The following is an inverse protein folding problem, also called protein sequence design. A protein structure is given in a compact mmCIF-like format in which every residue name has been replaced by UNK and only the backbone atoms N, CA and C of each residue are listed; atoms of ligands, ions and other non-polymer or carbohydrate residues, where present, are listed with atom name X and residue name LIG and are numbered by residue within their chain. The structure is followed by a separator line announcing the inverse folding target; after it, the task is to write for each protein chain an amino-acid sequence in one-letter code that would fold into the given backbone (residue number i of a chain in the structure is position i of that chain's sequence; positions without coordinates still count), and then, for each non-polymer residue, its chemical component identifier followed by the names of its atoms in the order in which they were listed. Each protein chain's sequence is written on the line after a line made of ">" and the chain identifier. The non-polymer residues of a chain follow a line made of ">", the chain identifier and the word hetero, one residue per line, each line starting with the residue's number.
data_IF_074741686719
#
_entry.id   IF_074741686719
#
_cell.length_a   1.000
_cell.length_b   1.000
_cell.length_c   1.000
_cell.angle_alpha   90.00
_cell.angle_beta   90.00
_cell.angle_gamma   90.00
#
_symmetry.space_group_name_H-M   'P 1'
#
loop_
_entity.id
_entity.type
_entity.pdbx_description
1 polymer ?
#
# COMPACT_ATOMS: atom_id res chain seq x y z
N UNK A 1 13.16 19.82 -31.51
CA UNK A 1 14.06 18.47 -31.16
C UNK A 1 14.05 17.71 -29.67
N UNK A 2 14.00 18.58 -28.55
CA UNK A 2 12.82 17.64 -27.71
C UNK A 2 12.02 16.70 -27.82
N UNK A 3 11.16 16.43 -28.47
CA UNK A 3 9.86 15.94 -29.02
C UNK A 3 10.15 14.66 -29.66
N UNK A 4 11.06 14.81 -30.80
CA UNK A 4 11.98 13.65 -31.54
C UNK A 4 13.36 12.98 -30.45
N UNK A 5 13.31 13.61 -30.07
CA UNK A 5 14.27 12.94 -28.61
C UNK A 5 13.43 11.82 -27.30
N UNK A 6 12.26 12.47 -27.11
CA UNK A 6 11.31 11.57 -26.23
C UNK A 6 10.49 10.58 -27.28
N UNK A 7 10.12 10.45 -28.67
CA UNK A 7 9.64 10.02 -29.44
C UNK A 7 10.62 8.77 -29.26
N UNK A 8 12.20 8.85 -29.53
CA UNK A 8 13.57 8.08 -29.99
C UNK A 8 13.27 6.66 -28.50
N UNK A 9 13.24 7.79 -27.17
CA UNK A 9 13.26 7.00 -25.94
C UNK A 9 12.32 6.12 -26.06
N UNK A 10 10.83 6.31 -26.09
CA UNK A 10 9.88 5.78 -26.24
C UNK A 10 9.63 4.53 -27.42
N UNK A 11 10.74 4.69 -28.10
CA UNK A 11 10.49 3.48 -29.50
C UNK A 11 11.35 2.53 -29.10
N UNK A 12 12.59 3.16 -28.09
CA UNK A 12 13.77 2.60 -27.85
C UNK A 12 13.66 1.95 -27.04
N UNK A 13 12.93 2.63 -25.70
CA UNK A 13 12.79 1.87 -24.18
C UNK A 13 13.78 1.45 -23.21
N UNK A 14 13.65 1.22 -22.52
CA UNK A 14 14.37 0.63 -21.03
C UNK A 14 14.55 -0.68 -21.62
N UNK A 15 16.41 -1.11 -20.90
CA UNK A 15 16.39 -2.18 -20.99
C UNK A 15 15.91 -3.17 -19.12
N UNK A 16 15.21 -3.75 -19.37
CA UNK A 16 14.26 -4.65 -18.32
C UNK A 16 15.55 -5.34 -17.96
N UNK A 17 16.35 -6.11 -16.71
CA UNK A 17 16.82 -7.43 -16.79
C UNK A 17 15.29 -7.77 -15.97
N UNK A 18 15.48 -8.92 -16.10
CA UNK A 18 13.94 -9.54 -15.88
C UNK A 18 14.12 -10.68 -15.07
N UNK A 19 15.16 -11.20 -14.61
CA UNK A 19 16.02 -12.42 -14.12
C UNK A 19 16.19 -11.82 -12.93
N UNK A 20 16.96 -10.40 -12.92
CA UNK A 20 17.33 -10.20 -11.42
C UNK A 20 15.97 -9.19 -10.81
N UNK A 21 14.87 -9.10 -11.49
CA UNK A 21 13.72 -8.52 -11.07
C UNK A 21 13.00 -9.64 -10.54
N UNK A 22 13.16 -10.93 -11.09
CA UNK A 22 12.28 -11.95 -10.47
C UNK A 22 13.35 -12.19 -9.16
N UNK A 23 14.04 -12.38 -9.15
CA UNK A 23 14.86 -12.40 -7.45
C UNK A 23 14.81 -11.68 -6.60
N UNK A 24 14.65 -10.57 -6.82
CA UNK A 24 14.18 -9.16 -6.24
C UNK A 24 12.86 -9.37 -5.69
N UNK A 25 12.02 -9.92 -6.66
CA UNK A 25 10.51 -10.09 -6.14
C UNK A 25 10.37 -10.74 -5.27
N UNK A 26 10.74 -12.09 -5.38
CA UNK A 26 10.99 -13.43 -4.80
C UNK A 26 11.46 -13.29 -3.45
N UNK A 27 12.37 -12.25 -3.35
CA UNK A 27 13.24 -11.37 -1.92
C UNK A 27 12.32 -10.66 -0.88
N UNK A 28 11.62 -9.66 -1.82
CA UNK A 28 10.82 -9.22 -1.60
C UNK A 28 9.04 -9.65 -0.84
N UNK A 29 8.87 -10.66 -1.57
CA UNK A 29 7.68 -11.60 -1.17
C UNK A 29 8.10 -12.16 0.01
N UNK A 30 9.48 -12.52 0.21
CA UNK A 30 9.83 -13.40 1.31
C UNK A 30 9.55 -12.61 2.58
N UNK A 31 10.32 -11.31 2.97
CA UNK A 31 10.19 -10.75 2.93
C UNK A 31 9.02 -9.95 3.72
N UNK A 32 8.38 -9.85 3.08
CA UNK A 32 6.65 -9.24 3.46
C UNK A 32 5.50 -10.43 4.02
N UNK A 33 5.76 -12.42 3.47
CA UNK A 33 5.43 -12.79 3.95
C UNK A 33 6.28 -13.09 5.85
N UNK A 34 7.19 -12.85 6.02
CA UNK A 34 7.80 -12.69 7.31
C UNK A 34 7.19 -11.25 7.90
N UNK A 35 7.28 -10.91 7.83
CA UNK A 35 7.02 -9.82 8.91
C UNK A 35 5.00 -9.67 8.78
N UNK A 36 4.86 -10.27 7.92
CA UNK A 36 3.17 -10.11 7.67
C UNK A 36 2.49 -11.47 8.64
N UNK A 37 3.54 -12.32 8.64
CA UNK A 37 3.12 -13.36 9.86
C UNK A 37 3.52 -12.74 11.41
N UNK A 38 4.57 -12.37 11.23
CA UNK A 38 5.25 -11.98 12.63
C UNK A 38 3.81 -10.68 13.24
N UNK A 39 3.20 -10.02 12.55
CA UNK A 39 2.24 -8.85 12.98
C UNK A 39 0.99 -9.86 13.16
N UNK A 40 0.81 -10.45 11.96
CA UNK A 40 -0.63 -11.47 12.43
C UNK A 40 -0.55 -12.42 13.53
N UNK A 41 0.60 -12.75 14.03
CA UNK A 41 0.67 -13.70 15.41
C UNK A 41 0.57 -12.83 16.44
N UNK A 42 1.30 -11.05 16.54
CA UNK A 42 1.05 -10.33 17.44
C UNK A 42 -0.38 -10.15 17.44
N UNK A 43 -0.39 -9.40 16.43
CA UNK A 43 -2.15 -8.45 16.22
C UNK A 43 -3.75 -9.34 15.32
N UNK A 44 -3.62 -10.67 15.80
CA UNK A 44 -4.29 -11.93 15.00
C UNK A 44 -5.94 -11.21 14.51
N UNK A 45 -6.31 -10.21 15.73
CA UNK A 45 -7.90 -9.49 15.75
C UNK A 45 -7.76 -8.40 15.62
N UNK A 46 -8.58 -7.20 14.77
CA UNK A 46 -8.34 -6.00 14.79
C UNK A 46 -9.90 -5.62 15.09
N UNK A 47 -10.54 -4.36 15.65
CA UNK A 47 -11.92 -4.06 15.65
C UNK A 47 -12.29 -3.36 14.40
N UNK A 48 -13.05 -4.26 13.96
CA UNK A 48 -14.02 -3.60 12.36
C UNK A 48 -15.27 -2.56 12.90
N UNK A 49 -15.95 -1.84 11.89
CA UNK A 49 -16.71 -1.12 12.00
C UNK A 49 -17.89 -1.20 12.73
N UNK A 50 -18.14 0.08 13.37
CA UNK A 50 -19.45 -0.24 14.61
C UNK A 50 -20.73 -0.19 14.06
N UNK A 51 -21.16 -1.08 13.95
CA UNK A 51 -22.73 -1.42 13.80
C UNK A 51 -23.98 -1.49 14.67
N UNK A 52 -24.90 -0.50 14.52
CA UNK A 52 -25.80 -0.16 14.88
C UNK A 52 -27.14 -1.36 14.14
N UNK A 53 -27.60 -2.68 14.75
CA UNK A 53 -28.69 -3.35 14.31
C UNK A 53 -29.96 -2.41 13.83
N UNK A 54 -30.99 -2.31 12.72
CA UNK A 54 -32.23 -1.52 12.60
C UNK A 54 -32.99 -2.60 13.37
N UNK A 55 -32.84 -3.84 13.72
CA UNK A 55 -33.48 -4.81 13.65
C UNK A 55 -33.10 -6.05 14.72
N UNK A 56 -34.30 -6.30 15.79
CA UNK A 56 -33.40 -7.58 16.45
C UNK A 56 -33.47 -8.87 15.94
N UNK A 57 -32.37 -9.60 16.26
CA UNK A 57 -32.73 -10.83 15.08
C UNK A 57 -31.71 -11.93 16.28
N UNK A 58 -32.39 -12.71 17.12
CA UNK A 58 -32.05 -13.86 18.07
C UNK A 58 -30.71 -14.72 17.46
N UNK A 59 -31.30 -14.98 16.59
CA UNK A 59 -30.42 -16.45 15.57
C UNK A 59 -28.65 -15.88 15.66
N UNK A 60 -28.31 -14.06 15.39
CA UNK A 60 -27.32 -13.73 14.91
C UNK A 60 -26.95 -12.58 16.15
N UNK A 61 -27.63 -12.94 17.33
CA UNK A 61 -27.39 -12.35 18.86
C UNK A 61 -27.57 -10.53 18.50
N UNK A 62 -28.48 -10.08 17.91
CA UNK A 62 -28.40 -8.94 17.46
C UNK A 62 -29.35 -8.10 18.04
N UNK A 63 -29.28 -7.00 19.18
CA UNK A 63 -30.51 -6.28 19.91
C UNK A 63 -30.47 -5.01 18.71
N UNK A 64 -31.83 -5.09 18.11
CA UNK A 64 -32.12 -3.34 18.10
C UNK A 64 -31.37 -2.04 18.51
N UNK A 65 -31.23 -1.17 18.15
CA UNK A 65 -30.40 -0.24 18.51
C UNK A 65 -29.02 -0.40 19.75
N UNK A 66 -28.89 -1.38 19.53
CA UNK A 66 -27.69 -1.74 20.39
C UNK A 66 -26.33 -1.86 19.54
N UNK A 67 -25.23 -0.59 19.90
CA UNK A 67 -24.11 -1.04 18.95
C UNK A 67 -23.37 -2.15 19.18
N UNK A 68 -22.37 -2.67 17.95
CA UNK A 68 -22.05 -3.92 17.74
C UNK A 68 -20.82 -3.59 17.43
N UNK A 69 -19.78 -4.28 17.65
CA UNK A 69 -18.04 -3.68 16.97
C UNK A 69 -18.19 -5.49 16.45
N UNK A 70 -17.63 -6.02 15.65
CA UNK A 70 -17.18 -7.07 15.32
C UNK A 70 -15.82 -6.88 14.88
N UNK A 71 -15.10 -8.29 15.74
CA UNK A 71 -13.86 -8.20 15.22
C UNK A 71 -13.54 -8.83 13.92
N UNK A 72 -12.43 -8.22 13.55
CA UNK A 72 -12.07 -8.64 12.00
C UNK A 72 -10.25 -8.90 12.01
N UNK A 73 -10.63 -10.30 10.95
CA UNK A 73 -8.66 -10.31 10.78
C UNK A 73 -7.81 -9.46 10.27
N UNK A 74 -6.61 -9.23 10.85
CA UNK A 74 -5.63 -8.00 11.26
C UNK A 74 -5.46 -8.10 9.18
N UNK A 75 -5.55 -6.91 8.65
CA UNK A 75 -5.03 -7.06 7.38
C UNK A 75 -4.04 -5.84 7.14
N UNK A 76 -2.82 -6.38 7.00
CA UNK A 76 -1.31 -6.04 6.83
C UNK A 76 -1.29 -4.30 6.21
N UNK A 77 -2.16 -4.14 5.05
CA UNK A 77 -2.88 -3.38 3.93
C UNK A 77 -3.15 -2.28 4.17
N UNK A 78 -4.02 -2.34 5.31
CA UNK A 78 -5.18 -1.63 6.03
C UNK A 78 -4.45 -0.64 6.62
N UNK A 79 -4.83 0.46 6.35
CA UNK A 79 -4.22 1.58 6.90
C UNK A 79 -4.94 2.12 8.47
N UNK A 80 -6.62 1.46 8.25
CA UNK A 80 -7.20 1.87 9.40
C UNK A 80 -6.53 0.77 10.22
N UNK A 81 -6.55 -0.46 10.14
CA UNK A 81 -6.09 -1.68 10.98
C UNK A 81 -4.95 -1.21 11.95
N UNK A 82 -4.23 -0.20 10.95
CA UNK A 82 -2.80 -0.22 11.43
C UNK A 82 -2.91 1.17 12.44
N UNK A 83 -4.16 2.24 11.87
CA UNK A 83 -4.24 3.52 13.06
C UNK A 83 -4.99 2.40 14.42
N UNK A 84 -5.58 1.73 14.11
CA UNK A 84 -6.79 1.66 15.23
C UNK A 84 -5.15 0.19 16.30
N UNK A 85 -4.01 -0.22 16.19
CA UNK A 85 -3.18 -0.92 16.42
C UNK A 85 -2.57 0.07 17.05
N UNK A 86 -2.31 1.19 16.14
CA UNK A 86 -1.23 2.32 17.48
C UNK A 86 -1.81 3.33 18.04
N UNK A 87 -3.54 3.30 17.97
CA UNK A 87 -4.10 4.00 19.20
C UNK A 87 -4.49 3.03 20.33
N UNK A 88 -4.77 1.69 20.27
CA UNK A 88 -5.31 0.71 21.21
C UNK A 88 -4.06 0.74 21.75
N UNK A 89 -2.82 0.49 21.72
CA UNK A 89 -2.36 -0.59 22.33
C UNK A 89 -0.95 0.36 22.41
N UNK A 90 -0.62 1.44 21.53
CA UNK A 90 0.32 2.23 21.86
C UNK A 90 0.31 3.65 22.37
N UNK A 91 -0.82 4.02 22.83
CA UNK A 91 -1.52 5.38 23.21
C UNK A 91 -1.32 6.68 21.99
N UNK A 92 -1.52 5.91 20.82
CA UNK A 92 -0.75 7.20 19.95
C UNK A 92 -2.15 7.96 19.08
N UNK A 93 -1.54 8.77 19.13
CA UNK A 93 -2.72 10.34 19.13
C UNK A 93 -3.09 10.49 17.64
N UNK A 94 -3.66 10.65 16.40
CA UNK A 94 -3.12 11.16 15.44
C UNK A 94 -3.20 12.46 15.11
N UNK A 95 -2.01 12.99 14.69
CA UNK A 95 -2.23 14.59 14.33
C UNK A 95 -2.67 15.30 13.11
N UNK A 96 -2.84 14.68 12.00
CA UNK A 96 -3.88 15.03 11.44
C UNK A 96 -5.13 13.91 10.63
N UNK A 97 -5.99 14.43 10.19
CA UNK A 97 -7.34 13.80 9.85
C UNK A 97 -7.47 13.66 8.12
N UNK A 98 -7.63 12.56 7.72
CA UNK A 98 -8.01 12.68 6.03
C UNK A 98 -9.63 13.81 6.35
N UNK A 99 -9.80 13.75 4.49
CA UNK A 99 -11.73 14.59 4.46
C UNK A 99 -12.31 13.78 4.89
N UNK A 100 -12.48 12.52 5.11
CA UNK A 100 -13.21 11.20 5.93
C UNK A 100 -12.93 11.03 7.25
N UNK A 101 -12.07 11.79 8.06
CA UNK A 101 -12.15 11.69 9.19
C UNK A 101 -11.53 10.56 9.90
N UNK A 102 -10.77 10.03 8.88
CA UNK A 102 -9.79 8.77 9.18
C UNK A 102 -8.59 9.08 9.48
N UNK A 103 -7.69 8.62 10.64
CA UNK A 103 -6.38 9.05 11.27
C UNK A 103 -5.17 8.88 9.53
N UNK A 104 -4.33 10.14 9.75
CA UNK A 104 -3.71 9.84 8.11
C UNK A 104 -2.20 8.87 8.53
N UNK A 105 -1.96 8.18 7.69
CA UNK A 105 -1.02 6.57 7.89
C UNK A 105 -0.30 6.37 7.10
N UNK A 106 0.97 7.47 6.59
CA UNK A 106 2.01 7.56 5.86
C UNK A 106 3.15 7.34 6.63
N UNK A 107 4.37 7.27 5.75
CA UNK A 107 5.88 6.91 6.11
C UNK A 107 6.14 8.14 6.45
N UNK A 108 6.02 9.24 6.40
CA UNK A 108 6.38 10.35 7.42
C UNK A 108 5.96 10.48 8.81
N UNK A 109 4.45 9.74 9.32
CA UNK A 109 3.76 9.88 10.51
C UNK A 109 4.71 8.67 10.80
N UNK A 110 4.52 7.26 10.10
CA UNK A 110 5.44 6.05 11.05
C UNK A 110 6.89 6.35 11.40
N UNK A 111 8.01 7.10 10.81
CA UNK A 111 8.80 7.35 11.39
C UNK A 111 8.87 8.15 12.01
N UNK A 112 7.58 9.26 12.22
CA UNK A 112 8.03 10.42 13.31
C UNK A 112 7.60 9.67 14.49
N UNK A 113 6.76 8.65 15.03
CA UNK A 113 6.03 7.95 16.01
C UNK A 113 6.96 6.61 16.32
N UNK A 114 8.35 6.34 15.22
CA UNK A 114 9.58 5.76 15.77
C UNK A 114 9.59 4.54 16.44
N UNK A 115 8.66 4.05 16.93
CA UNK A 115 8.31 3.04 17.55
C UNK A 115 8.71 1.46 16.68
N UNK A 116 9.46 0.39 17.64
CA UNK A 116 9.71 -0.53 16.40
C UNK A 116 8.37 -1.15 15.95
N UNK A 117 7.12 -0.87 16.33
CA UNK A 117 5.90 -1.73 15.61
C UNK A 117 5.62 -0.62 14.41
N UNK A 118 5.89 0.97 14.62
CA UNK A 118 5.65 1.85 13.69
C UNK A 118 6.57 1.17 12.45
N UNK A 119 7.92 1.02 12.86
CA UNK A 119 9.02 0.91 11.57
C UNK A 119 8.78 -0.67 11.09
N UNK A 120 7.87 -1.48 11.78
CA UNK A 120 7.68 -2.68 11.46
C UNK A 120 6.25 -2.75 9.97
N UNK A 121 5.34 -1.50 10.77
CA UNK A 121 4.33 -1.11 9.27
C UNK A 121 4.80 -0.23 8.47
N UNK A 122 5.89 0.32 8.71
CA UNK A 122 6.37 1.05 7.50
C UNK A 122 7.41 0.68 6.64
N UNK A 123 8.34 -0.68 7.30
CA UNK A 123 8.58 -1.80 6.37
C UNK A 123 7.51 -2.34 5.48
N UNK A 124 6.74 -3.25 5.92
CA UNK A 124 5.32 -3.20 5.18
C UNK A 124 4.75 -2.90 4.62
N UNK A 125 4.59 -1.43 4.49
CA UNK A 125 3.97 -0.45 3.17
C UNK A 125 5.28 -0.68 2.50
N UNK A 126 6.03 -0.31 2.62
CA UNK A 126 7.31 -0.22 1.82
C UNK A 126 7.42 -1.52 0.69
N UNK A 127 7.28 -2.62 1.28
CA UNK A 127 7.47 -3.76 0.90
C UNK A 127 6.17 -4.23 -0.27
N UNK A 128 4.65 -3.80 0.33
CA UNK A 128 3.59 -3.33 -0.61
C UNK A 128 3.93 -2.61 -1.53
N UNK A 129 4.75 -1.34 -1.55
CA UNK A 129 4.78 -0.77 -2.37
C UNK A 129 6.07 -1.16 -3.31
N UNK A 130 6.66 -1.78 -3.19
CA UNK A 130 7.94 -2.41 -3.97
C UNK A 130 7.10 -3.66 -5.05
N UNK A 131 6.30 -4.66 -4.39
CA UNK A 131 5.81 -4.97 -4.97
C UNK A 131 4.79 -4.87 -5.84
N UNK A 132 3.90 -4.02 -5.74
CA UNK A 132 3.19 -3.28 -6.45
C UNK A 132 3.33 -2.92 -7.75
N UNK A 133 5.15 -1.74 -7.54
CA UNK A 133 6.30 -1.52 -8.72
C UNK A 133 6.33 -2.42 -9.81
N UNK A 134 6.89 -3.73 -8.96
CA UNK A 134 7.59 -4.95 -9.44
C UNK A 134 6.73 -5.93 -10.76
N UNK A 135 5.41 -6.38 -10.01
CA UNK A 135 4.82 -7.50 -10.23
C UNK A 135 3.67 -7.37 -10.24
N UNK A 136 2.85 -6.43 -8.74
CA UNK A 136 1.41 -7.05 -8.76
C UNK A 136 0.31 -5.85 -9.31
N UNK A 137 1.19 -4.82 -9.51
CA UNK A 137 0.30 -3.57 -9.80
C UNK A 137 -0.48 -3.17 -11.26
N UNK A 138 -1.26 -2.74 -11.68
CA UNK A 138 -1.93 -2.74 -13.08
C UNK A 138 -0.63 -2.57 -14.26
N UNK A 139 0.09 -1.59 -13.99
CA UNK A 139 0.96 -1.06 -14.75
C UNK A 139 2.41 -1.75 -13.83
N UNK A 140 2.57 -2.58 -13.46
CA UNK A 140 3.99 -3.44 -12.83
C UNK A 140 4.85 -3.80 -13.71
N UNK A 141 6.45 -3.58 -13.36
CA UNK A 141 7.24 -3.62 -14.57
C UNK A 141 7.26 -4.78 -15.33
N UNK A 142 7.18 -6.03 -14.69
CA UNK A 142 7.33 -7.03 -15.50
C UNK A 142 6.25 -7.30 -16.03
N UNK A 143 5.04 -6.62 -16.15
CA UNK A 143 3.83 -7.08 -17.02
C UNK A 143 3.84 -6.02 -18.03
N UNK A 144 4.17 -4.96 -18.53
CA UNK A 144 5.22 -4.01 -19.42
C UNK A 144 5.86 -4.73 -20.27
N UNK A 145 6.92 -5.18 -19.80
CA UNK A 145 8.29 -5.66 -20.46
C UNK A 145 7.89 -6.46 -22.01
N UNK A 146 8.54 -5.73 -23.15
CA UNK A 146 8.47 -6.42 -24.69
C UNK A 146 9.83 -6.70 -25.25
N UNK A 147 9.96 -7.48 -25.69
CA UNK A 147 11.57 -7.90 -25.73
C UNK A 147 12.43 -7.56 -24.91
N UNK A 148 12.74 -7.58 -23.48
CA UNK A 148 13.76 -7.19 -22.32
C UNK A 148 13.55 -5.76 -22.37
N UNK A 149 12.56 -5.28 -22.85
CA UNK A 149 12.45 -3.43 -22.34
C UNK A 149 11.12 -2.91 -21.71
N UNK A 150 11.04 -1.79 -21.68
CA UNK A 150 9.94 -1.26 -20.84
C UNK A 150 9.89 0.52 -21.72
N UNK A 151 8.60 0.34 -22.33
CA UNK A 151 8.58 1.61 -23.23
C UNK A 151 7.28 2.10 -22.65
N UNK A 152 7.90 3.39 -21.58
CA UNK A 152 7.08 4.53 -21.32
C UNK A 152 6.91 5.42 -21.89
N UNK A 153 5.65 6.21 -21.36
CA UNK A 153 5.33 7.10 -22.46
C UNK A 153 5.65 8.89 -21.60
N UNK A 154 6.56 9.31 -22.12
CA UNK A 154 6.74 10.87 -21.61
C UNK A 154 6.14 11.95 -22.55
N UNK A 155 5.86 12.99 -21.56
CA UNK A 155 4.81 13.92 -22.17
C UNK A 155 5.53 15.51 -21.35
N UNK A 156 6.03 16.30 -22.20
CA UNK A 156 6.32 17.51 -21.46
C UNK A 156 5.33 18.74 -21.58
N UNK A 157 4.37 18.01 -21.81
CA UNK A 157 2.97 19.21 -21.57
C UNK A 157 2.24 19.16 -20.18
N UNK A 158 2.69 19.68 -19.69
CA UNK A 158 2.95 19.89 -17.96
C UNK A 158 2.51 21.16 -18.23
N UNK A 159 2.00 21.55 -16.78
CA UNK A 159 1.74 23.60 -16.41
C UNK A 159 3.30 23.73 -15.70
N UNK A 160 4.11 22.61 -15.54
CA UNK A 160 5.62 22.96 -14.77
C UNK A 160 6.72 22.69 -15.91
N UNK A 161 6.43 22.25 -17.00
CA UNK A 161 7.33 22.20 -18.18
C UNK A 161 7.92 20.60 -17.40
N UNK A 162 7.61 20.18 -16.23
CA UNK A 162 8.09 18.48 -16.23
C UNK A 162 8.18 17.22 -17.26
N UNK A 163 8.44 16.38 -17.68
CA UNK A 163 8.87 15.33 -18.06
C UNK A 163 7.38 15.09 -17.13
N UNK A 164 5.81 14.11 -17.76
CA UNK A 164 5.25 13.24 -16.84
C UNK A 164 5.46 11.88 -17.64
N UNK A 165 5.78 10.76 -16.91
CA UNK A 165 6.01 10.08 -17.34
C UNK A 165 4.39 9.01 -16.92
N UNK A 166 4.24 8.11 -17.60
CA UNK A 166 3.15 6.93 -17.40
C UNK A 166 3.75 5.76 -18.20
N UNK A 167 3.00 4.81 -17.54
CA UNK A 167 2.88 3.33 -18.26
C UNK A 167 4.61 2.79 -18.19
N UNK A 168 5.11 3.09 -17.67
CA UNK A 168 5.09 2.73 -16.16
C UNK A 168 5.15 4.36 -15.93
N UNK A 169 5.03 4.75 -14.73
CA UNK A 169 5.84 6.12 -14.19
C UNK A 169 7.53 5.70 -12.97
N UNK A 170 8.31 6.12 -14.11
CA UNK A 170 9.49 5.94 -13.72
C UNK A 170 10.37 6.93 -12.53
#
# INVERSE_FOLDING_TARGET
>A
QVAQILTQQELHGWYFDEQAARSLESSLRREYEETTQVLRDRYPLVQGSEFTPKRSNKRSGYVEGCPLTKLKEFNPTSRDHISWILQTHYGWTPSSLTNSGKAVIDETVLKDIGTDIALQFLTLLTLTKQLGMISEGVNAWQKLVTKSRIHHHCSVATSTFRCAHRTPNL
#
